data_IF_374559133571
#
_entry.id   IF_374559133571
#
_cell.length_a   1.000
_cell.length_b   1.000
_cell.length_c   1.000
_cell.angle_alpha   90.00
_cell.angle_beta   90.00
_cell.angle_gamma   90.00
#
_symmetry.space_group_name_H-M   'P 1'
#
loop_
_entity.id
_entity.type
_entity.pdbx_description
1 polymer ?
#
# COMPACT_ATOMS: atom_id res chain seq x y z
N UNK A 1 -3.74 -11.49 10.43
CA UNK A 1 -5.80 -11.82 10.38
C UNK A 1 -5.56 -11.79 8.56
N UNK A 2 -6.59 -11.86 8.25
CA UNK A 2 -6.90 -12.46 6.97
C UNK A 2 -7.54 -10.82 6.23
N UNK A 3 -6.89 -10.00 5.74
CA UNK A 3 -7.41 -8.98 5.15
C UNK A 3 -8.53 -8.85 4.51
N UNK A 4 -9.30 -9.49 4.41
CA UNK A 4 -10.54 -9.62 4.35
C UNK A 4 -11.63 -9.36 5.46
N UNK A 5 -11.12 -9.90 5.97
CA UNK A 5 -11.69 -8.97 8.06
C UNK A 5 -11.55 -8.03 7.94
N UNK A 6 -10.12 -7.14 7.94
CA UNK A 6 -10.12 -6.15 7.89
C UNK A 6 -10.79 -5.21 6.77
N UNK A 7 -11.27 -5.86 5.97
CA UNK A 7 -11.80 -4.92 5.19
C UNK A 7 -13.39 -4.79 5.33
N UNK A 8 -13.69 -6.18 5.78
CA UNK A 8 -15.08 -5.61 6.07
C UNK A 8 -15.39 -4.99 7.01
N UNK A 9 -14.41 -4.92 8.42
CA UNK A 9 -14.85 -4.48 9.57
C UNK A 9 -14.28 -2.81 8.59
N UNK A 10 -13.52 -2.08 8.08
CA UNK A 10 -13.72 -0.63 7.57
C UNK A 10 -14.70 -0.51 6.43
N UNK A 11 -15.38 -1.50 5.83
CA UNK A 11 -16.44 -1.03 4.83
C UNK A 11 -17.89 -1.66 5.09
N UNK A 12 -17.95 -1.61 6.65
CA UNK A 12 -19.44 -1.47 7.28
C UNK A 12 -20.20 -3.13 7.48
N UNK A 13 -18.74 -4.31 6.90
CA UNK A 13 -19.26 -5.43 6.97
C UNK A 13 -19.52 -5.51 5.41
N UNK A 14 -19.30 -4.87 4.65
CA UNK A 14 -19.41 -5.67 3.31
C UNK A 14 -18.14 -6.68 2.88
N UNK A 15 -17.72 -7.74 2.15
CA UNK A 15 -16.95 -8.42 1.67
C UNK A 15 -16.43 -7.96 0.83
N UNK A 16 -15.03 -7.75 0.34
CA UNK A 16 -14.11 -7.91 -1.16
C UNK A 16 -14.72 -8.57 -2.33
N UNK A 17 -15.01 -7.42 -3.09
CA UNK A 17 -15.71 -8.18 -4.33
C UNK A 17 -14.44 -7.41 -5.69
N UNK A 18 -13.78 -7.96 -6.23
CA UNK A 18 -12.91 -8.07 -7.21
C UNK A 18 -13.44 -7.16 -8.48
N UNK A 19 -12.86 -5.99 -8.59
CA UNK A 19 -12.89 -4.66 -9.70
C UNK A 19 -12.02 -4.49 -10.39
N UNK A 20 -12.43 -3.98 -11.53
CA UNK A 20 -11.51 -3.27 -12.46
C UNK A 20 -11.04 -1.90 -12.06
N UNK A 21 -10.14 -1.19 -11.96
CA UNK A 21 -10.28 0.25 -11.39
C UNK A 21 -9.48 0.94 -12.67
N UNK A 22 -9.20 1.67 -12.98
CA UNK A 22 -8.46 2.89 -13.78
C UNK A 22 -8.17 4.01 -13.17
N UNK A 23 -6.65 3.50 -13.30
CA UNK A 23 -6.24 4.54 -12.54
C UNK A 23 -4.61 5.38 -12.84
N UNK A 24 -5.35 7.17 -13.66
CA UNK A 24 -4.54 7.29 -14.58
C UNK A 24 -4.47 6.83 -15.61
N UNK A 25 -5.79 6.50 -16.67
CA UNK A 25 -5.67 5.90 -18.10
C UNK A 25 -4.95 4.28 -17.80
N UNK A 26 -4.94 3.41 -17.08
CA UNK A 26 -4.15 2.02 -16.50
C UNK A 26 -4.93 1.41 -15.57
N UNK A 27 -5.36 0.15 -16.08
CA UNK A 27 -6.55 -0.72 -15.28
C UNK A 27 -5.49 -1.23 -14.23
N UNK A 28 -6.04 -1.54 -12.71
CA UNK A 28 -5.74 -2.05 -12.31
C UNK A 28 -7.05 -2.90 -11.23
N UNK A 29 -6.33 -4.35 -11.43
CA UNK A 29 -7.20 -5.13 -10.68
C UNK A 29 -6.99 -5.30 -9.17
N UNK A 30 -8.41 -4.22 -8.65
CA UNK A 30 -8.47 -4.63 -7.28
C UNK A 30 -9.52 -5.66 -6.73
N UNK A 31 -8.90 -6.50 -5.23
CA UNK A 31 -9.72 -6.96 -4.95
C UNK A 31 -10.66 -6.85 -3.90
N UNK A 32 -11.25 -5.72 -4.02
CA UNK A 32 -12.23 -5.38 -2.91
C UNK A 32 -12.12 -3.83 -3.04
N UNK A 33 -12.84 -2.81 -3.29
CA UNK A 33 -13.21 -1.44 -2.98
C UNK A 33 -14.31 -1.19 -2.20
N UNK A 34 -14.38 -0.30 -1.41
CA UNK A 34 -15.80 0.35 -0.48
C UNK A 34 -15.24 1.76 0.31
N UNK A 35 -16.13 2.61 0.19
CA UNK A 35 -16.35 3.62 1.03
C UNK A 35 -14.89 3.80 1.46
N UNK A 36 -14.08 4.59 0.53
CA UNK A 36 -12.96 4.77 0.49
C UNK A 36 -11.13 3.86 1.21
N UNK A 37 -12.08 2.71 1.17
CA UNK A 37 -10.96 1.19 1.53
C UNK A 37 -10.18 0.78 -0.07
N UNK A 38 -9.40 0.28 -0.25
CA UNK A 38 -9.02 -0.41 -1.27
C UNK A 38 -8.18 -1.79 -0.35
N UNK A 39 -8.45 -2.58 -1.48
CA UNK A 39 -7.79 -4.19 -0.94
C UNK A 39 -7.12 -4.47 -2.37
N UNK A 40 -5.69 -4.44 -2.61
CA UNK A 40 -5.14 -4.81 -3.82
C UNK A 40 -3.69 -5.68 -3.55
N UNK A 41 -3.31 -6.73 -3.96
CA UNK A 41 -2.16 -7.16 -4.22
C UNK A 41 -1.03 -6.26 -4.26
N UNK A 42 0.15 -6.73 -4.11
CA UNK A 42 1.41 -5.96 -4.22
C UNK A 42 1.42 -5.90 -5.66
N UNK A 43 1.34 -6.89 -6.83
CA UNK A 43 1.85 -6.77 -7.88
C UNK A 43 1.09 -6.06 -8.38
N UNK A 44 -0.44 -5.52 -8.53
CA UNK A 44 -1.18 -4.34 -9.16
C UNK A 44 -0.65 -2.59 -8.71
N UNK A 45 -0.21 -2.79 -7.89
CA UNK A 45 0.70 -1.70 -6.78
C UNK A 45 1.96 -1.55 -7.74
N UNK A 46 2.95 -2.23 -7.52
CA UNK A 46 4.23 -2.27 -7.61
C UNK A 46 4.97 -2.98 -8.44
N UNK A 47 4.13 -4.18 -9.42
CA UNK A 47 5.11 -4.64 -10.44
C UNK A 47 4.21 -4.10 -11.53
N UNK A 48 2.77 -3.90 -11.54
CA UNK A 48 1.90 -3.47 -12.49
C UNK A 48 3.16 -2.20 -13.46
N UNK A 49 2.91 -1.37 -14.40
CA UNK A 49 3.46 -0.56 -14.70
C UNK A 49 2.67 1.29 -14.29
N UNK A 50 2.89 1.08 -12.69
CA UNK A 50 2.63 2.53 -12.01
C UNK A 50 4.07 3.77 -12.27
N UNK A 51 3.26 4.50 -12.47
CA UNK A 51 4.11 6.06 -11.82
C UNK A 51 3.44 6.90 -10.77
N UNK A 52 4.38 7.44 -10.13
CA UNK A 52 4.04 8.68 -8.92
C UNK A 52 2.42 9.00 -8.55
N UNK A 53 1.96 9.19 -10.24
CA UNK A 53 0.63 10.31 -10.60
C UNK A 53 -0.56 9.18 -9.86
N UNK A 54 0.06 8.02 -9.88
CA UNK A 54 -0.92 6.70 -9.67
C UNK A 54 -1.29 6.70 -8.38
N UNK A 55 0.17 6.84 -7.68
CA UNK A 55 -0.11 6.97 -6.57
C UNK A 55 -0.70 7.83 -5.67
N UNK A 56 -0.37 9.15 -6.52
CA UNK A 56 -1.36 10.48 -5.50
C UNK A 56 -2.62 10.38 -6.24
N UNK A 57 -3.29 9.69 -7.13
CA UNK A 57 -4.65 9.79 -7.35
C UNK A 57 -5.21 8.54 -6.53
N UNK A 58 -4.54 7.25 -6.12
CA UNK A 58 -5.22 6.65 -5.18
C UNK A 58 -4.92 7.18 -3.46
N UNK A 59 -3.92 8.05 -3.22
CA UNK A 59 -4.21 8.48 -2.20
C UNK A 59 -4.71 9.84 -2.28
N UNK A 60 -5.26 10.13 -3.13
CA UNK A 60 -6.65 11.21 -3.03
C UNK A 60 -8.10 10.14 -2.32
N UNK A 61 -8.00 9.24 -3.29
CA UNK A 61 -9.37 8.48 -3.38
C UNK A 61 -9.60 7.66 -2.18
N UNK A 62 -8.76 7.22 -1.76
CA UNK A 62 -8.70 6.35 -0.64
C UNK A 62 -8.00 6.65 0.79
N UNK A 63 -8.78 6.60 1.76
CA UNK A 63 -7.99 6.61 3.05
C UNK A 63 -7.43 5.74 3.99
N UNK A 64 -7.90 4.49 3.22
CA UNK A 64 -7.45 2.99 4.12
C UNK A 64 -7.00 2.19 2.46
N UNK A 65 -5.68 1.42 2.40
CA UNK A 65 -5.32 0.77 1.81
C UNK A 65 -4.81 -0.62 2.08
N UNK A 66 -5.45 -1.85 1.43
CA UNK A 66 -4.90 -3.35 2.64
C UNK A 66 -4.16 -3.50 1.24
N UNK A 67 -2.68 -3.90 1.38
CA UNK A 67 -1.97 -4.62 0.72
C UNK A 67 -1.38 -5.72 0.41
N UNK A 68 -1.95 -6.93 -0.28
CA UNK A 68 -1.90 -8.66 0.14
C UNK A 68 -0.61 -8.59 -0.83
N UNK A 69 -0.21 -9.93 0.31
CA UNK A 69 1.15 -10.95 -0.79
C UNK A 69 2.43 -9.72 -1.63
N UNK A 70 3.28 -8.88 -0.15
CA UNK A 70 3.97 -8.18 -0.38
C UNK A 70 5.42 -9.11 -0.28
N UNK A 71 6.18 -9.32 -1.24
CA UNK A 71 7.15 -10.63 -1.09
C UNK A 71 8.32 -9.87 -0.54
N UNK A 72 8.97 -10.61 -0.35
CA UNK A 72 10.80 -10.15 -0.35
C UNK A 72 11.47 -9.46 -1.16
N UNK A 73 11.90 -8.08 -1.19
CA UNK A 73 11.69 -6.87 -1.89
C UNK A 73 13.66 -7.11 -1.86
N UNK A 74 13.69 -7.82 -2.95
CA UNK A 74 15.42 -8.58 -3.21
C UNK A 74 15.59 -7.63 -4.65
N UNK A 75 17.11 -7.72 -4.60
CA UNK A 75 17.51 -7.25 -5.99
C UNK A 75 16.98 -7.35 -6.95
N UNK A 76 16.41 -8.52 -7.41
CA UNK A 76 15.80 -9.11 -8.66
C UNK A 76 14.27 -8.14 -8.73
N UNK A 77 13.74 -7.58 -7.76
CA UNK A 77 12.34 -6.29 -7.54
C UNK A 77 12.77 -4.88 -7.52
N UNK A 78 13.90 -4.61 -7.82
CA UNK A 78 14.59 -3.47 -7.35
C UNK A 78 13.43 -2.33 -7.85
N UNK A 79 13.10 -2.48 -8.82
CA UNK A 79 11.84 -1.67 -9.69
C UNK A 79 10.48 -1.92 -8.99
N UNK A 80 9.91 -2.56 -8.24
CA UNK A 80 8.92 -2.74 -7.18
C UNK A 80 9.31 -2.08 -5.97
N UNK A 81 10.50 -2.33 -5.84
CA UNK A 81 10.98 -1.97 -4.54
C UNK A 81 10.91 -0.43 -3.88
N UNK A 82 11.53 0.05 -5.51
CA UNK A 82 11.60 1.84 -5.79
C UNK A 82 9.94 1.98 -5.37
N UNK A 83 8.95 1.58 -6.64
CA UNK A 83 7.76 2.06 -6.19
C UNK A 83 7.14 1.60 -5.33
N UNK A 84 7.12 0.78 -4.39
CA UNK A 84 6.50 0.23 -3.11
C UNK A 84 6.75 1.74 -2.07
N UNK A 85 8.55 2.14 -2.23
CA UNK A 85 8.87 3.28 -1.13
C UNK A 85 8.36 4.28 -1.98
N UNK A 86 7.99 4.72 -3.22
CA UNK A 86 7.15 6.05 -4.09
C UNK A 86 5.63 5.61 -3.38
N UNK A 87 5.20 4.22 -3.33
CA UNK A 87 3.42 4.39 -2.58
C UNK A 87 3.67 4.52 -1.11
N UNK A 88 4.59 3.79 -0.29
CA UNK A 88 4.66 4.87 1.08
C UNK A 88 4.90 5.81 0.92
N UNK A 89 5.46 6.35 0.47
CA UNK A 89 5.89 7.95 0.90
C UNK A 89 4.93 9.31 0.17
N UNK A 90 4.05 9.21 -0.58
CA UNK A 90 2.96 9.38 -0.87
C UNK A 90 1.65 8.80 -0.04
N UNK A 91 1.45 8.20 0.61
CA UNK A 91 -0.12 7.38 1.26
C UNK A 91 0.84 8.49 2.76
N UNK A 92 2.08 8.20 3.27
CA UNK A 92 2.37 8.60 4.20
C UNK A 92 2.12 10.29 4.36
N UNK A 93 2.59 10.93 3.58
CA UNK A 93 2.17 12.62 3.49
C UNK A 93 0.44 13.16 3.23
N UNK A 94 -0.06 11.93 3.06
CA UNK A 94 -1.64 12.24 3.10
C UNK A 94 -2.47 11.51 4.60
N UNK A 95 -1.44 10.86 5.59
CA UNK A 95 -2.55 10.04 6.38
C UNK A 95 -3.32 8.86 6.00
N UNK A 96 -2.91 8.09 4.80
CA UNK A 96 -3.46 7.05 4.74
C UNK A 96 -3.46 5.74 5.56
N UNK A 97 -4.26 5.10 6.16
CA UNK A 97 -3.88 4.11 6.76
C UNK A 97 -3.22 2.72 5.89
N UNK A 98 -2.31 2.11 6.03
CA UNK A 98 -1.91 1.17 5.64
C UNK A 98 -1.58 -0.30 6.28
N UNK A 99 -2.83 -1.30 5.95
CA UNK A 99 -2.24 -2.57 6.22
C UNK A 99 -1.89 -3.31 5.69
N UNK A 100 -0.42 -4.50 5.60
CA UNK A 100 0.73 -5.22 4.88
C UNK A 100 0.62 -6.33 4.93
N UNK A 101 0.32 -7.59 4.43
CA UNK A 101 0.41 -9.35 4.64
C UNK A 101 2.05 -9.00 3.67
N UNK A 102 2.68 -9.38 4.40
CA UNK A 102 3.84 -9.21 3.91
C UNK A 102 4.79 -11.17 3.91
N UNK A 103 5.38 -11.66 3.15
CA UNK A 103 6.43 -12.66 3.36
C UNK A 103 7.47 -12.36 4.68
N UNK A 104 7.85 -11.15 4.80
CA UNK A 104 8.76 -11.28 5.84
C UNK A 104 8.43 -10.22 6.67
N UNK A 105 9.10 -10.04 7.67
CA UNK A 105 8.91 -8.93 8.99
C UNK A 105 9.04 -7.68 8.43
N UNK A 106 9.11 -6.35 8.60
CA UNK A 106 9.21 -4.72 8.09
C UNK A 106 10.81 -5.03 7.97
N UNK A 107 11.73 -4.92 8.87
CA UNK A 107 13.23 -5.08 9.65
C UNK A 107 13.84 -5.77 8.39
N UNK A 108 13.25 -6.71 7.77
CA UNK A 108 13.62 -8.12 6.79
C UNK A 108 13.31 -8.12 5.30
N UNK A 109 12.00 -6.83 5.39
CA UNK A 109 11.30 -6.90 3.81
C UNK A 109 12.25 -6.54 2.97
N UNK A 110 13.93 -6.05 2.89
CA UNK A 110 14.52 -5.28 1.50
C UNK A 110 15.59 -6.16 1.99
N UNK A 111 16.01 -6.66 1.19
CA UNK A 111 17.13 -7.58 0.62
C UNK A 111 18.14 -6.79 -0.24
N UNK A 112 17.65 -6.02 -0.93
CA UNK A 112 19.08 -5.61 -2.27
C UNK A 112 19.85 -4.66 -1.78
N UNK A 113 20.79 -3.91 -2.29
CA UNK A 113 21.73 -3.13 -2.07
C UNK A 113 21.32 -2.05 -2.70
N UNK A 114 20.76 -1.67 -3.27
CA UNK A 114 20.99 -0.39 -3.83
C UNK A 114 19.73 1.19 -3.46
N UNK A 115 18.80 0.43 -2.90
CA UNK A 115 18.00 1.20 -1.95
C UNK A 115 17.74 1.27 -0.60
N UNK A 116 19.16 1.07 0.11
CA UNK A 116 18.77 0.36 1.65
C UNK A 116 18.99 1.54 2.65
N UNK A 117 19.39 2.67 1.86
CA UNK A 117 19.04 3.87 2.41
C UNK A 117 17.62 4.82 2.68
N UNK A 118 17.30 4.20 1.28
CA UNK A 118 15.85 4.57 1.01
C UNK A 118 14.33 3.94 1.92
N UNK A 119 15.21 2.70 2.05
CA UNK A 119 14.18 1.55 2.56
C UNK A 119 14.23 2.45 3.83
N UNK A 120 15.40 1.72 4.47
CA UNK A 120 15.49 2.32 6.21
C UNK A 120 14.43 3.89 6.25
N UNK A 121 14.51 4.48 5.42
CA UNK A 121 13.28 5.61 6.02
C UNK A 121 12.01 5.36 5.27
N UNK A 122 11.64 4.71 4.21
CA UNK A 122 10.29 3.81 4.31
C UNK A 122 9.74 3.21 5.45
N UNK A 123 10.84 1.74 6.31
CA UNK A 123 10.91 1.50 7.54
C UNK A 123 10.35 2.25 8.61
N UNK A 124 11.03 3.53 8.80
CA UNK A 124 10.86 4.34 9.80
C UNK A 124 9.52 5.33 9.25
N UNK A 125 8.79 5.10 8.21
CA UNK A 125 7.42 6.14 8.24
C UNK A 125 6.30 4.68 8.34
N UNK A 126 6.61 3.31 7.95
CA UNK A 126 5.97 2.04 8.35
C UNK A 126 5.30 1.67 9.78
N UNK A 127 6.90 2.44 10.43
CA UNK A 127 6.74 1.78 12.44
C UNK A 127 5.65 3.30 12.75
N UNK A 128 5.90 4.48 12.10
CA UNK A 128 5.14 5.48 12.48
C UNK A 128 3.88 5.00 12.44
N UNK A 129 3.52 4.85 11.06
CA UNK A 129 1.90 4.66 10.45
C UNK A 129 1.25 3.73 11.42
N UNK A 130 2.34 2.79 12.53
CA UNK A 130 1.40 2.11 13.24
C UNK A 130 1.26 2.40 14.52
N UNK A 131 1.64 3.93 14.60
CA UNK A 131 1.30 4.61 16.21
C UNK A 131 -0.70 4.94 16.47
N UNK A 132 -1.01 5.04 17.23
CA UNK A 132 -2.18 5.27 17.50
C UNK A 132 -2.68 7.26 17.27
N UNK A 133 -1.36 7.77 17.25
CA UNK A 133 -0.98 9.27 17.04
C UNK A 133 -1.59 9.41 15.48
N UNK A 134 -0.90 8.93 15.13
CA UNK A 134 -0.94 8.64 12.99
C UNK A 134 -2.24 8.04 12.47
N UNK A 135 -2.89 6.65 12.94
CA UNK A 135 -4.10 6.60 13.17
C UNK A 135 -4.93 7.16 13.17
N UNK A 136 -5.11 7.92 14.42
CA UNK A 136 -6.18 9.24 14.18
C UNK A 136 -6.21 10.02 13.58
N UNK A 137 -4.91 10.35 12.83
CA UNK A 137 -4.46 11.66 11.37
C UNK A 137 -6.24 11.35 11.19
N UNK A 138 -6.34 12.79 10.30
CA UNK A 138 -7.65 12.41 8.94
C UNK A 138 -7.12 12.98 7.66
N UNK A 139 -7.70 12.11 6.91
CA UNK A 139 -7.17 11.73 5.22
C UNK A 139 -6.99 13.35 4.85
N UNK A 140 -5.89 13.61 4.08
CA UNK A 140 -5.43 14.48 3.10
C UNK A 140 -5.45 14.36 1.64
N UNK A 141 -6.59 14.65 1.30
CA UNK A 141 -7.27 14.56 -0.56
C UNK A 141 -6.46 15.70 -1.05
#
# INVERSE_FOLDING_TARGET
LPLTKLFADLSGGRQPEAELLVINRRNMQALGVSEGVLLAEFAELCLAPRSAADYTQLAKEYHSVLIDHVPELTAEIEDGARRFITLIDEFYDRNIKVAIVAERPMEALYSGRKLSFEFQRTLSRLIEMQSVEYLGREHLP
#
